data_IF_391076727590
#
_entry.id   IF_391076727590
#
_cell.length_a   1.000
_cell.length_b   1.000
_cell.length_c   1.000
_cell.angle_alpha   90.00
_cell.angle_beta   90.00
_cell.angle_gamma   90.00
#
_symmetry.space_group_name_H-M   'P 1'
#
loop_
_entity.id
_entity.type
_entity.pdbx_description
1 polymer ?
#
# COMPACT_ATOMS: atom_id res chain seq x y z
N UNK A 1 -54.25 -18.65 -9.75
CA UNK A 1 -53.64 -17.45 -9.66
C UNK A 1 -51.92 -18.21 -10.27
N UNK A 2 -52.08 -17.77 -11.09
CA UNK A 2 -50.62 -18.47 -12.36
C UNK A 2 -49.72 -17.06 -11.79
N UNK A 3 -48.63 -17.43 -10.90
CA UNK A 3 -47.24 -16.21 -11.08
C UNK A 3 -46.97 -16.14 -12.23
N UNK A 4 -47.29 -15.08 -12.80
CA UNK A 4 -46.27 -14.09 -13.92
C UNK A 4 -44.63 -14.36 -13.28
N UNK A 5 -44.22 -15.63 -13.98
CA UNK A 5 -42.80 -15.47 -13.80
C UNK A 5 -41.89 -15.02 -15.45
N UNK A 6 -42.52 -14.77 -15.86
CA UNK A 6 -42.16 -14.25 -17.58
C UNK A 6 -41.54 -12.74 -17.47
N UNK A 7 -40.76 -12.41 -16.86
CA UNK A 7 -39.31 -11.36 -16.63
C UNK A 7 -39.23 -11.64 -18.01
N UNK A 8 -40.00 -10.96 -19.02
CA UNK A 8 -39.01 -10.90 -20.23
C UNK A 8 -37.51 -10.73 -20.62
N UNK A 9 -36.95 -11.17 -21.56
CA UNK A 9 -35.29 -11.09 -21.22
C UNK A 9 -35.20 -9.21 -21.79
N UNK A 10 -35.75 -8.89 -22.38
CA UNK A 10 -35.73 -7.70 -22.33
C UNK A 10 -35.64 -6.50 -21.22
N UNK A 11 -36.33 -7.07 -19.69
CA UNK A 11 -36.36 -6.66 -18.64
C UNK A 11 -34.67 -6.73 -17.97
N UNK A 12 -34.19 -7.74 -17.93
CA UNK A 12 -33.24 -8.35 -17.49
C UNK A 12 -31.90 -7.57 -17.78
N UNK A 13 -31.66 -6.91 -18.73
CA UNK A 13 -30.35 -6.65 -19.82
C UNK A 13 -29.81 -5.26 -18.74
N UNK A 14 -31.25 -4.43 -18.51
CA UNK A 14 -31.00 -2.95 -18.09
C UNK A 14 -30.58 -3.23 -16.83
N UNK A 15 -31.21 -3.91 -15.81
CA UNK A 15 -30.68 -4.37 -14.39
C UNK A 15 -29.30 -5.18 -14.01
N UNK A 16 -28.41 -5.64 -15.35
CA UNK A 16 -27.29 -6.19 -15.27
C UNK A 16 -26.74 -4.83 -15.82
N UNK A 17 -26.86 -4.40 -16.39
CA UNK A 17 -26.12 -2.82 -16.39
C UNK A 17 -25.89 -2.22 -15.95
N UNK A 18 -27.06 -1.73 -15.29
CA UNK A 18 -27.19 -0.96 -13.97
C UNK A 18 -26.28 -1.59 -12.38
N UNK A 19 -25.81 -3.02 -12.30
CA UNK A 19 -25.61 -3.90 -11.45
C UNK A 19 -23.82 -3.64 -11.83
N UNK A 20 -23.57 -3.90 -13.23
CA UNK A 20 -22.13 -3.53 -13.38
C UNK A 20 -21.40 -2.00 -13.11
N UNK A 21 -22.23 -1.03 -13.44
CA UNK A 21 -22.38 -0.28 -13.11
C UNK A 21 -21.68 0.78 -11.24
N UNK A 22 -22.88 0.07 -10.97
CA UNK A 22 -22.44 -0.10 -9.49
C UNK A 22 -21.04 -0.56 -8.85
N UNK A 23 -21.22 -1.94 -9.42
CA UNK A 23 -20.22 -2.86 -8.95
C UNK A 23 -18.80 -1.73 -9.72
N UNK A 24 -18.46 -1.42 -11.15
CA UNK A 24 -17.20 -0.66 -11.24
C UNK A 24 -17.21 0.28 -10.73
N UNK A 25 -18.12 1.28 -10.16
CA UNK A 25 -17.69 2.38 -9.51
C UNK A 25 -17.44 1.63 -7.83
N UNK A 26 -17.74 1.26 -7.53
CA UNK A 26 -17.47 0.24 -6.10
C UNK A 26 -16.26 -0.21 -5.89
N UNK A 27 -15.89 -0.78 -7.08
CA UNK A 27 -14.15 -0.98 -7.70
C UNK A 27 -13.17 -0.21 -7.74
N UNK A 28 -13.62 0.86 -8.63
CA UNK A 28 -12.60 2.43 -8.54
C UNK A 28 -12.57 2.81 -7.46
N UNK A 29 -13.44 3.33 -6.37
CA UNK A 29 -13.41 3.57 -4.83
C UNK A 29 -12.69 2.98 -4.38
N UNK A 30 -13.69 1.45 -3.52
CA UNK A 30 -12.52 0.64 -3.16
C UNK A 30 -11.43 0.00 -3.36
N UNK A 31 -11.14 -0.20 -4.57
CA UNK A 31 -10.15 -0.38 -5.16
C UNK A 31 -8.90 0.53 -5.53
N UNK A 32 -8.90 1.50 -5.96
CA UNK A 32 -8.11 2.47 -6.28
C UNK A 32 -8.34 3.85 -5.59
N UNK A 33 -9.13 4.52 -5.57
CA UNK A 33 -8.80 5.67 -5.11
C UNK A 33 -8.94 5.69 -3.67
N UNK A 34 -9.23 4.87 -2.63
CA UNK A 34 -8.94 4.90 -1.53
C UNK A 34 -7.74 4.27 -0.81
N UNK A 35 -7.09 3.20 -1.54
CA UNK A 35 -5.36 2.81 -1.49
C UNK A 35 -4.20 3.96 -1.83
N UNK A 36 -5.03 4.98 -2.89
CA UNK A 36 -3.83 6.10 -3.52
C UNK A 36 -4.22 6.89 -2.75
N UNK A 37 -5.25 7.46 -1.47
CA UNK A 37 -5.00 8.25 -0.74
C UNK A 37 -4.73 7.89 -0.06
N UNK A 38 -4.46 7.07 0.51
CA UNK A 38 -3.66 6.34 1.75
C UNK A 38 -2.32 6.27 1.58
N UNK A 39 -2.03 5.83 -0.04
CA UNK A 39 -0.49 6.19 -0.38
C UNK A 39 -0.25 7.37 -0.32
N UNK A 40 -1.23 8.63 -0.90
CA UNK A 40 -0.43 10.21 -0.68
C UNK A 40 -0.48 10.30 0.61
N UNK A 41 -1.59 9.80 1.76
CA UNK A 41 -1.37 10.42 2.75
C UNK A 41 -0.14 10.51 3.17
N UNK A 42 0.03 8.67 3.18
CA UNK A 42 1.67 8.38 4.46
C UNK A 42 2.69 9.08 3.24
N UNK A 43 2.66 9.29 2.03
CA UNK A 43 3.73 9.69 1.65
C UNK A 43 3.69 11.53 2.12
N UNK A 44 2.51 12.41 2.49
CA UNK A 44 2.64 13.69 3.05
C UNK A 44 3.05 13.52 4.70
N UNK A 45 3.03 12.19 4.93
CA UNK A 45 3.12 12.35 6.63
C UNK A 45 4.27 12.37 6.87
N UNK A 46 5.25 13.41 7.76
CA UNK A 46 6.59 13.07 7.82
C UNK A 46 6.89 11.70 9.04
N UNK A 47 7.63 11.46 8.47
CA UNK A 47 8.35 9.96 9.12
C UNK A 47 8.78 10.91 10.46
N UNK A 48 8.55 10.49 11.65
CA UNK A 48 9.12 10.69 13.25
C UNK A 48 9.44 9.65 14.02
N UNK A 49 10.27 10.01 14.74
CA UNK A 49 11.11 9.21 15.71
C UNK A 49 9.63 8.83 17.10
N UNK A 50 9.13 7.69 16.65
CA UNK A 50 8.11 7.64 17.94
C UNK A 50 8.65 6.82 19.29
N UNK A 51 9.82 6.43 19.18
CA UNK A 51 10.34 5.67 20.32
C UNK A 51 11.68 5.81 20.53
N UNK A 52 12.55 6.01 21.19
CA UNK A 52 13.78 6.01 21.09
C UNK A 52 14.92 5.53 22.95
N UNK A 53 15.82 5.46 23.03
CA UNK A 53 16.91 4.83 23.93
C UNK A 53 18.20 4.85 23.44
N UNK A 54 18.71 5.59 24.26
CA UNK A 54 20.27 5.88 24.56
C UNK A 54 20.76 4.34 24.28
N UNK A 55 22.27 4.34 23.67
CA UNK A 55 22.90 3.07 23.53
C UNK A 55 24.38 3.16 24.06
N UNK A 56 24.66 4.56 24.48
CA UNK A 56 25.85 4.47 25.18
C UNK A 56 26.48 5.04 23.60
N UNK A 57 27.68 4.80 24.40
CA UNK A 57 28.98 5.70 22.65
C UNK A 57 29.49 5.07 22.06
N UNK A 58 29.41 5.28 20.74
CA UNK A 58 30.26 4.11 19.36
C UNK A 58 31.71 4.42 20.07
N UNK A 59 32.18 2.54 20.10
CA UNK A 59 33.55 2.57 20.01
C UNK A 59 34.17 2.08 19.28
N UNK A 60 33.65 0.76 18.67
CA UNK A 60 34.35 0.48 17.34
C UNK A 60 32.98 -0.02 16.41
N UNK A 61 33.15 -0.77 14.97
CA UNK A 61 32.27 -1.74 14.52
C UNK A 61 33.14 -2.81 13.93
N UNK A 62 32.65 -3.90 13.60
CA UNK A 62 33.36 -4.47 12.77
C UNK A 62 32.57 -5.09 11.91
N UNK A 63 32.61 -5.36 10.24
CA UNK A 63 31.83 -5.29 9.77
C UNK A 63 32.05 -7.10 9.24
N UNK A 64 30.98 -7.83 9.35
CA UNK A 64 30.99 -9.21 8.59
C UNK A 64 30.56 -9.11 6.92
N UNK A 65 31.15 -9.83 5.70
CA UNK A 65 30.29 -9.43 4.91
C UNK A 65 30.76 -10.99 4.00
N UNK A 66 29.70 -11.76 3.70
CA UNK A 66 29.84 -12.71 2.92
C UNK A 66 29.39 -12.60 1.50
N UNK A 67 30.28 -12.76 0.78
CA UNK A 67 30.09 -12.50 -0.74
C UNK A 67 28.65 -12.63 -1.42
N UNK A 68 27.69 -13.37 -0.81
CA UNK A 68 26.64 -14.13 -1.06
C UNK A 68 25.60 -13.57 0.06
N UNK A 69 25.81 -12.92 1.48
CA UNK A 69 25.14 -12.85 2.07
C UNK A 69 24.90 -10.86 2.59
N UNK A 70 24.04 -10.22 3.06
CA UNK A 70 23.60 -8.70 3.64
C UNK A 70 25.12 -8.29 4.57
N UNK A 71 25.78 -7.53 4.11
CA UNK A 71 26.75 -7.08 4.91
C UNK A 71 26.12 -6.84 6.80
N UNK A 72 26.54 -7.62 7.54
CA UNK A 72 26.17 -7.12 9.09
C UNK A 72 27.30 -6.43 9.82
N UNK A 73 26.86 -5.32 10.23
CA UNK A 73 27.93 -4.77 11.22
C UNK A 73 28.00 -5.01 12.80
N UNK A 74 28.46 -5.70 13.54
CA UNK A 74 28.61 -5.70 14.76
C UNK A 74 29.39 -4.19 15.33
N UNK A 75 28.13 -3.78 16.01
CA UNK A 75 28.35 -2.08 16.91
C UNK A 75 28.58 -2.22 18.25
N UNK A 76 30.09 -2.33 18.55
CA UNK A 76 30.09 -1.87 19.56
C UNK A 76 30.12 -0.95 20.71
N UNK A 77 29.40 -0.74 21.52
CA UNK A 77 28.82 0.75 22.31
C UNK A 77 29.19 0.32 23.74
N UNK A 78 29.79 1.45 24.37
CA UNK A 78 30.22 1.71 26.21
C UNK A 78 28.60 0.69 26.65
N UNK A 79 27.80 0.45 26.42
CA UNK A 79 27.03 -0.16 27.03
C UNK A 79 27.17 -1.73 26.58
N UNK A 80 27.35 -2.17 25.29
CA UNK A 80 26.91 -3.94 24.94
C UNK A 80 27.39 -3.75 23.52
N UNK A 81 27.15 -4.39 22.79
CA UNK A 81 26.79 -4.76 21.48
C UNK A 81 26.10 -4.71 20.62
N UNK A 82 25.74 -4.61 19.30
CA UNK A 82 24.59 -4.80 19.00
C UNK A 82 24.97 -4.46 17.42
N UNK A 83 23.83 -5.65 16.67
CA UNK A 83 24.33 -5.94 15.07
C UNK A 83 23.22 -5.65 14.32
N UNK A 84 23.74 -4.89 13.25
CA UNK A 84 23.06 -3.83 12.20
C UNK A 84 23.42 -4.66 11.01
N UNK A 85 22.37 -4.59 9.97
CA UNK A 85 22.36 -4.64 8.42
C UNK A 85 22.45 -3.84 7.90
N UNK A 86 23.95 -3.88 7.17
CA UNK A 86 24.43 -2.46 6.63
C UNK A 86 25.94 -2.54 6.77
N UNK A 87 26.87 -1.50 6.40
CA UNK A 87 28.27 -1.22 7.11
C UNK A 87 27.78 0.34 8.03
N UNK A 88 28.15 0.06 9.25
CA UNK A 88 28.24 1.14 10.11
C UNK A 88 29.18 2.23 10.07
N UNK A 89 29.50 3.47 10.39
CA UNK A 89 30.78 4.03 10.87
C UNK A 89 30.36 5.32 11.72
N UNK A 90 30.54 5.63 13.03
CA UNK A 90 30.70 6.64 13.58
C UNK A 90 31.96 6.95 14.11
N UNK A 91 32.08 8.59 14.82
CA UNK A 91 33.25 8.57 15.04
C UNK A 91 33.33 8.30 16.27
N UNK A 92 34.79 7.91 17.19
CA UNK A 92 34.27 7.23 18.18
C UNK A 92 33.81 8.27 19.49
N UNK A 93 33.50 7.80 20.47
CA UNK A 93 32.77 8.39 21.74
C UNK A 93 31.76 9.23 20.94
N UNK A 94 30.99 9.06 20.07
CA UNK A 94 29.70 9.61 19.16
C UNK A 94 28.90 8.82 20.42
N UNK A 95 27.56 9.82 20.58
CA UNK A 95 26.82 9.18 21.19
C UNK A 95 25.65 8.44 20.42
N UNK A 96 25.19 7.13 21.01
CA UNK A 96 24.44 6.57 19.87
C UNK A 96 23.01 6.42 20.75
N UNK A 97 21.75 6.33 19.41
CA UNK A 97 20.72 6.10 19.41
C UNK A 97 19.73 4.90 19.16
N UNK A 98 18.82 3.88 19.43
CA UNK A 98 17.90 2.94 18.63
C UNK A 98 16.64 4.45 18.79
N UNK A 99 15.99 4.16 17.69
CA UNK A 99 15.31 5.22 17.24
C UNK A 99 13.82 3.89 16.39
N UNK A 100 13.04 4.11 16.52
CA UNK A 100 11.75 3.47 16.05
C UNK A 100 11.32 4.28 15.57
N UNK A 101 11.20 4.48 13.89
CA UNK A 101 10.36 5.72 12.74
C UNK A 101 8.83 5.22 12.97
N UNK A 102 8.02 6.69 12.36
CA UNK A 102 6.37 5.64 12.79
C UNK A 102 6.38 5.22 11.14
N UNK A 103 7.12 5.45 10.35
CA UNK A 103 6.87 5.14 9.16
C UNK A 103 7.76 3.65 8.37
N UNK A 104 8.96 4.04 9.41
CA UNK A 104 9.97 2.13 8.99
C UNK A 104 9.76 1.11 9.98
N UNK A 105 9.47 0.41 9.57
CA UNK A 105 9.70 -1.11 9.89
C UNK A 105 10.70 -1.81 11.34
N UNK A 106 10.82 -1.68 12.33
CA UNK A 106 11.99 -2.32 12.94
C UNK A 106 12.84 -1.04 13.41
N UNK A 107 13.58 -1.64 14.50
CA UNK A 107 14.53 -0.38 14.95
C UNK A 107 15.58 0.13 14.06
N UNK A 108 16.00 1.36 14.40
CA UNK A 108 17.45 1.36 13.83
C UNK A 108 18.29 1.96 15.15
N UNK A 109 19.76 1.79 14.53
CA UNK A 109 20.91 2.60 15.45
C UNK A 109 21.33 3.62 14.43
N UNK A 110 21.09 4.63 15.38
CA UNK A 110 21.77 6.15 14.62
C UNK A 110 22.70 6.68 15.44
N UNK A 111 23.70 7.47 15.15
CA UNK A 111 24.50 8.42 15.87
C UNK A 111 23.26 9.53 16.28
N UNK A 112 23.62 10.00 17.24
CA UNK A 112 22.77 11.27 17.61
C UNK A 112 23.03 12.37 16.91
N UNK A 113 21.59 12.98 16.54
CA UNK A 113 21.82 13.99 15.61
C UNK A 113 22.14 13.83 14.12
N UNK A 114 22.38 12.17 13.73
CA UNK A 114 22.93 12.39 12.41
C UNK A 114 21.81 10.92 11.88
N UNK A 115 20.34 11.44 11.17
CA UNK A 115 19.36 10.12 10.78
C UNK A 115 20.17 10.09 9.39
N UNK A 116 21.24 10.29 8.41
CA UNK A 116 21.63 9.81 7.78
C UNK A 116 22.75 8.34 7.82
N UNK A 117 23.15 8.09 9.18
CA UNK A 117 23.59 7.06 9.71
C UNK A 117 22.83 6.02 10.32
N UNK A 118 21.51 6.35 9.68
CA UNK A 118 20.32 5.06 10.63
C UNK A 118 20.71 3.82 9.74
N UNK A 119 20.96 2.51 10.12
CA UNK A 119 20.86 1.44 10.22
C UNK A 119 19.98 0.47 10.42
N UNK A 120 19.18 -0.43 9.97
CA UNK A 120 17.89 -1.55 10.73
C UNK A 120 18.97 -2.51 11.85
N UNK A 121 18.09 -2.43 12.54
CA UNK A 121 19.04 -3.62 14.21
C UNK A 121 18.28 -5.40 13.00
N UNK A 122 19.18 -5.68 13.00
CA UNK A 122 19.50 -7.54 12.69
C UNK A 122 19.00 -7.90 13.36
N UNK A 123 18.50 -7.67 14.64
CA UNK A 123 17.90 -9.01 15.92
C UNK A 123 17.23 -8.01 17.33
N UNK A 124 17.08 -8.90 17.97
CA UNK A 124 16.18 -8.52 18.78
C UNK A 124 16.84 -6.98 19.91
N UNK A 125 16.04 -6.12 19.77
CA UNK A 125 16.45 -5.21 21.07
C UNK A 125 16.14 -5.51 22.78
N UNK A 126 17.26 -5.63 23.93
CA UNK A 126 16.77 -5.70 25.14
C UNK A 126 16.13 -5.00 25.72
N UNK A 127 16.71 -3.41 25.52
CA UNK A 127 16.74 -2.36 26.33
C UNK A 127 15.20 -2.13 26.28
N UNK A 128 14.97 -0.83 27.31
CA UNK A 128 13.30 -0.22 27.14
C UNK A 128 13.52 0.86 26.03
N UNK A 129 12.85 1.29 25.14
CA UNK A 129 12.16 2.07 24.66
C UNK A 129 11.51 3.13 25.16
N UNK A 130 12.06 4.22 25.04
CA UNK A 130 10.88 5.48 25.23
C UNK A 130 10.58 6.43 24.79
N UNK A 131 8.95 6.11 24.70
CA UNK A 131 8.07 6.97 23.49
C UNK A 131 8.55 8.39 23.82
N UNK A 132 8.39 9.23 22.49
CA UNK A 132 8.92 10.41 22.11
C UNK A 132 7.08 11.11 22.17
N UNK A 133 7.54 12.72 22.49
CA UNK A 133 6.58 13.17 22.47
C UNK A 133 5.72 13.58 20.57
N UNK A 134 6.67 13.16 19.82
CA UNK A 134 5.77 13.10 18.66
C UNK A 134 5.38 11.87 18.36
N UNK A 135 5.38 10.67 18.96
CA UNK A 135 4.32 9.60 19.14
C UNK A 135 2.86 10.03 19.15
N UNK A 136 3.04 11.20 19.39
CA UNK A 136 1.22 11.40 19.98
C UNK A 136 0.81 11.94 18.42
N UNK A 137 1.34 12.26 17.82
CA UNK A 137 0.96 13.22 15.74
C UNK A 137 1.65 12.32 15.22
N UNK A 138 2.35 10.92 15.40
CA UNK A 138 2.50 10.18 14.30
C UNK A 138 1.48 9.26 14.25
N UNK A 139 1.25 8.81 12.64
CA UNK A 139 0.25 7.40 12.34
C UNK A 139 1.03 6.55 12.48
N UNK A 140 0.58 5.45 12.95
CA UNK A 140 1.55 4.05 12.72
C UNK A 140 0.64 3.19 11.51
N UNK A 141 1.20 3.65 10.42
CA UNK A 141 0.62 2.83 9.11
C UNK A 141 0.84 1.30 9.09
N UNK A 142 2.10 0.75 9.70
CA UNK A 142 2.56 -0.53 9.94
C UNK A 142 1.60 -1.15 10.91
N UNK A 143 1.47 -0.74 12.09
CA UNK A 143 0.42 -1.22 13.16
C UNK A 143 -0.38 -1.46 12.67
N UNK A 144 -1.25 -0.91 11.41
CA UNK A 144 -2.74 -1.26 10.73
C UNK A 144 -2.72 -2.08 9.57
N UNK A 145 -1.27 -2.66 8.94
CA UNK A 145 -0.89 -3.15 8.11
C UNK A 145 -1.51 -2.45 6.72
N UNK A 146 -1.51 -0.74 6.58
CA UNK A 146 -1.36 -0.15 5.82
C UNK A 146 -0.05 0.15 5.09
N UNK A 147 1.06 -0.77 5.09
CA UNK A 147 2.27 -0.62 4.58
C UNK A 147 2.48 -0.34 3.30
N UNK A 148 3.35 0.39 2.78
CA UNK A 148 3.19 0.77 1.11
C UNK A 148 3.22 -0.77 0.33
N UNK A 149 4.04 -1.75 0.74
CA UNK A 149 3.73 -3.04 0.25
C UNK A 149 2.07 -3.28 0.17
N UNK A 150 1.41 -3.44 1.00
CA UNK A 150 0.05 -4.24 1.20
C UNK A 150 -0.73 -3.21 0.22
N UNK A 151 -0.24 -1.85 0.61
CA UNK A 151 -1.11 -0.80 -0.23
C UNK A 151 -1.36 -1.19 -1.63
N UNK A 152 0.04 -1.08 -2.21
CA UNK A 152 0.24 -1.55 -3.64
C UNK A 152 -0.09 -2.40 -4.04
N UNK A 153 0.10 -3.26 -3.39
CA UNK A 153 -0.54 -5.05 -3.73
C UNK A 153 -2.09 -4.93 -3.59
N UNK A 154 -2.63 -3.98 -2.93
CA UNK A 154 -4.41 -3.84 -3.03
C UNK A 154 -4.49 -2.65 -4.15
N UNK A 155 -3.98 -2.07 -4.84
CA UNK A 155 -4.39 -0.99 -5.73
C UNK A 155 -3.95 -1.81 -7.33
N UNK A 156 -2.88 -2.95 -6.88
CA UNK A 156 -2.97 -3.92 -8.52
C UNK A 156 -4.17 -4.91 -8.23
N UNK A 157 -4.64 -4.85 -7.28
CA UNK A 157 -5.63 -5.85 -7.50
C UNK A 157 -6.89 -5.40 -8.00
N UNK A 158 -7.32 -4.27 -7.40
CA UNK A 158 -8.09 -3.20 -7.39
C UNK A 158 -7.91 -2.54 -9.02
N UNK A 159 -6.94 -2.27 -9.97
CA UNK A 159 -6.95 -2.30 -11.28
C UNK A 159 -7.00 -2.88 -11.88
N UNK A 160 -6.68 -4.39 -11.52
CA UNK A 160 -7.28 -5.90 -12.26
C UNK A 160 -9.09 -5.88 -12.02
N UNK A 161 -9.09 -5.29 -11.00
CA UNK A 161 -11.00 -5.95 -11.30
C UNK A 161 -11.58 -4.78 -12.11
N UNK A 162 -11.17 -3.57 -11.70
CA UNK A 162 -11.88 -2.38 -12.52
C UNK A 162 -11.47 -2.81 -13.88
N UNK A 163 -10.53 -3.27 -14.66
CA UNK A 163 -10.33 -3.74 -16.05
C UNK A 163 -11.26 -4.46 -16.47
N UNK A 164 -11.69 -5.53 -15.67
CA UNK A 164 -12.04 -6.55 -15.98
C UNK A 164 -13.65 -6.31 -15.81
N UNK A 165 -14.11 -5.53 -14.81
CA UNK A 165 -15.66 -4.97 -14.23
C UNK A 165 -15.45 -3.98 -15.57
N UNK A 166 -15.05 -3.02 -15.70
CA UNK A 166 -15.13 -2.12 -16.70
C UNK A 166 -15.43 -2.72 -17.95
N UNK A 167 -14.48 -3.54 -18.47
CA UNK A 167 -14.99 -4.23 -19.80
C UNK A 167 -16.28 -5.15 -19.90
N UNK A 168 -16.47 -5.91 -19.13
CA UNK A 168 -17.78 -6.30 -19.23
C UNK A 168 -19.05 -5.04 -19.01
N UNK A 169 -19.34 -4.43 -18.43
CA UNK A 169 -20.24 -2.94 -18.22
C UNK A 169 -19.68 -2.27 -19.50
N UNK A 170 -18.61 -1.83 -20.32
CA UNK A 170 -18.80 -1.51 -21.45
C UNK A 170 -19.25 -2.35 -22.54
N UNK A 171 -18.58 -3.27 -22.86
CA UNK A 171 -19.21 -4.46 -23.78
C UNK A 171 -20.77 -4.57 -23.55
N UNK A 172 -21.64 -4.96 -22.30
CA UNK A 172 -22.66 -5.21 -22.25
C UNK A 172 -23.10 -3.44 -22.73
N UNK A 173 -22.86 -2.42 -22.16
CA UNK A 173 -23.53 -1.30 -23.32
C UNK A 173 -23.47 -0.88 -24.32
N UNK A 174 -22.34 -1.65 -25.25
CA UNK A 174 -22.53 -1.67 -26.61
C UNK A 174 -23.49 -1.99 -26.93
N UNK A 175 -24.18 -3.81 -26.84
CA UNK A 175 -24.90 -4.31 -27.30
C UNK A 175 -25.98 -3.96 -27.12
N UNK A 176 -26.53 -2.86 -25.84
CA UNK A 176 -27.67 -2.59 -25.71
C UNK A 176 -28.08 -1.21 -27.07
N UNK A 177 -26.79 -0.40 -27.30
CA UNK A 177 -26.99 0.49 -28.25
C UNK A 177 -27.08 -0.30 -29.70
N UNK A 178 -26.35 -1.51 -30.22
CA UNK A 178 -27.00 -1.58 -31.00
C UNK A 178 -28.13 -2.29 -31.25
N UNK A 179 -28.91 -2.77 -30.19
CA UNK A 179 -29.89 -3.31 -30.49
C UNK A 179 -30.88 -2.21 -30.55
N UNK A 180 -30.84 -0.69 -29.79
CA UNK A 180 -31.59 -0.23 -29.79
C UNK A 180 -31.79 1.00 -30.90
N UNK A 181 -30.52 0.62 -32.33
CA UNK A 181 -30.35 1.42 -33.51
C UNK A 181 -31.43 0.30 -34.46
N UNK A 182 -31.20 -0.64 -34.50
CA UNK A 182 -31.62 -1.86 -35.10
C UNK A 182 -33.42 -1.66 -34.98
N UNK A 183 -33.66 -1.37 -33.58
CA UNK A 183 -35.20 -1.41 -33.29
C UNK A 183 -35.47 0.18 -34.16
N UNK A 184 -34.31 1.19 -34.40
CA UNK A 184 -35.21 2.43 -34.78
C UNK A 184 -35.28 2.66 -36.25
N UNK A 185 -34.41 1.38 -36.81
CA UNK A 185 -34.27 1.64 -38.54
C UNK A 185 -36.20 1.36 -38.90
N UNK A 186 -36.60 2.23 -39.72
CA UNK A 186 -37.78 2.36 -40.50
C UNK A 186 -38.01 1.09 -40.99
N UNK A 187 -39.03 0.28 -40.96
CA UNK A 187 -39.38 -0.91 -41.96
C UNK A 187 -38.96 -0.34 -43.55
N UNK A 188 -38.06 -1.27 -43.89
CA UNK A 188 -37.77 -1.52 -45.56
C UNK A 188 -39.34 -1.12 -46.10
N UNK A 189 -39.25 0.25 -46.85
CA UNK A 189 -40.63 0.31 -47.83
C UNK A 189 -39.94 -0.49 -48.93
N UNK A 190 -40.83 -2.47 -49.56
CA UNK A 190 -40.96 -2.86 -50.20
C UNK A 190 -41.91 -2.19 -51.36
N UNK A 191 -40.73 -1.80 -52.09
CA UNK A 191 -41.61 -1.10 -53.18
C UNK A 191 -41.65 -2.30 -54.50
N UNK A 192 -43.42 -1.88 -54.68
CA UNK A 192 -44.36 -2.23 -55.75
C UNK A 192 -43.14 -2.82 -56.51
N UNK A 193 -42.85 -4.10 -56.76
CA UNK A 193 -42.31 -5.24 -57.53
C UNK A 193 -43.27 -4.96 -59.30
N UNK A 194 -42.54 -4.56 -59.95
CA UNK A 194 -42.94 -4.15 -61.55
C UNK A 194 -42.90 -5.39 -62.21
#
# INVERSE_FOLDING_TARGET
>A
MTNDLCATRDDVLPAVIRGLKWLFLATLVGGIALPTALLVWQASTPNAVIRRAGVGRFVSASSSSGFLQSSLTTVTTTQGSLVVSGLFSAPRNQPLEMVEWSQTSGLQLCAVGRPDTCLPLAGAWAGSLQPTAARARAFNFQGHGLERGNLAFWLFIGCGMAFMVGAGWFGAHAELEDKSRSAREPPAIDGPGT
#
